data_IF_415819496983
#
_entry.id   IF_415819496983
#
_cell.length_a   1.000
_cell.length_b   1.000
_cell.length_c   1.000
_cell.angle_alpha   90.00
_cell.angle_beta   90.00
_cell.angle_gamma   90.00
#
_symmetry.space_group_name_H-M   'P 1'
#
loop_
_entity.id
_entity.type
_entity.pdbx_description
1 polymer ?
#
# COMPACT_ATOMS: atom_id res chain seq x y z
N UNK A 1 0.77 -20.87 -16.81
CA UNK A 1 0.67 -19.54 -17.12
C UNK A 1 1.87 -18.93 -16.53
N UNK A 2 3.10 -18.94 -17.46
CA UNK A 2 4.07 -18.30 -16.31
C UNK A 2 4.05 -16.90 -16.03
N UNK A 3 4.33 -16.62 -15.34
CA UNK A 3 3.96 -14.91 -14.78
C UNK A 3 5.40 -14.34 -14.60
N UNK A 4 6.33 -13.16 -14.93
CA UNK A 4 7.17 -12.30 -14.91
C UNK A 4 6.87 -11.22 -13.63
N UNK A 5 8.13 -11.14 -12.76
CA UNK A 5 7.90 -10.03 -11.71
C UNK A 5 9.02 -8.66 -12.08
N UNK A 6 8.33 -7.34 -11.72
CA UNK A 6 8.77 -6.60 -11.26
C UNK A 6 9.65 -5.90 -10.07
N UNK A 7 10.48 -5.53 -9.94
CA UNK A 7 10.85 -4.58 -8.68
C UNK A 7 11.17 -3.30 -8.98
N UNK A 8 10.03 -2.49 -8.22
CA UNK A 8 10.08 -0.87 -8.52
C UNK A 8 9.88 -0.07 -7.40
N UNK A 9 10.59 1.01 -6.95
CA UNK A 9 10.16 1.83 -5.97
C UNK A 9 9.01 2.90 -6.14
N UNK A 10 8.50 3.54 -5.39
CA UNK A 10 7.12 4.53 -6.04
C UNK A 10 7.29 5.06 -4.87
N UNK A 11 7.37 6.39 -4.93
CA UNK A 11 7.03 7.00 -3.97
C UNK A 11 5.80 7.89 -4.19
N UNK A 12 4.61 7.69 -2.92
CA UNK A 12 3.87 7.93 -2.85
C UNK A 12 3.23 9.42 -1.81
N UNK A 13 2.43 10.03 -2.25
CA UNK A 13 1.73 11.00 -1.52
C UNK A 13 -0.21 10.40 -0.58
N UNK A 14 0.24 10.59 0.76
CA UNK A 14 -1.19 10.37 1.44
C UNK A 14 -1.68 11.95 2.22
N UNK A 15 -2.68 11.59 2.45
CA UNK A 15 -3.65 12.66 3.41
C UNK A 15 -3.62 11.75 5.05
N UNK A 16 -3.58 12.75 5.69
CA UNK A 16 -3.73 12.53 7.37
C UNK A 16 -4.68 11.09 7.54
N UNK A 17 -5.83 11.61 6.79
CA UNK A 17 -7.02 10.49 6.76
C UNK A 17 -7.07 9.63 5.95
N UNK A 18 -6.68 9.14 4.75
CA UNK A 18 -5.95 7.89 4.56
C UNK A 18 -4.89 7.21 5.26
N UNK A 19 -4.21 8.22 5.95
CA UNK A 19 -3.24 7.30 7.40
C UNK A 19 -4.41 7.06 8.12
N UNK A 20 -4.95 7.52 8.67
CA UNK A 20 -5.98 7.22 10.07
C UNK A 20 -6.77 5.96 9.51
N UNK A 21 -7.31 6.08 8.36
CA UNK A 21 -8.04 5.05 7.81
C UNK A 21 -6.91 3.35 8.20
N UNK A 22 -6.01 3.78 7.03
CA UNK A 22 -4.94 2.86 7.17
C UNK A 22 -4.60 2.41 8.67
N UNK A 23 -4.61 2.83 9.53
CA UNK A 23 -4.49 2.52 11.37
C UNK A 23 -5.48 1.73 11.52
N UNK A 24 -6.99 1.95 11.44
CA UNK A 24 -8.00 1.86 12.08
C UNK A 24 -8.17 -0.05 10.97
N UNK A 25 -7.76 -0.49 9.83
CA UNK A 25 -8.39 -1.20 9.05
C UNK A 25 -6.95 -1.92 10.06
N UNK A 26 -5.70 -1.78 10.05
CA UNK A 26 -4.31 -2.67 11.05
C UNK A 26 -4.89 -3.19 12.13
N UNK A 27 -5.40 -2.08 12.80
CA UNK A 27 -6.11 -2.70 14.21
C UNK A 27 -7.32 -3.54 14.25
N UNK A 28 -7.86 -3.49 13.32
CA UNK A 28 -9.41 -4.54 12.75
C UNK A 28 -8.56 -5.72 12.57
N UNK A 29 -7.65 -5.80 11.63
CA UNK A 29 -6.85 -6.80 11.26
C UNK A 29 -5.96 -7.84 12.44
N UNK A 30 -5.35 -6.89 13.65
CA UNK A 30 -4.93 -7.65 14.74
C UNK A 30 -6.08 -8.39 15.54
N UNK A 31 -7.15 -8.38 15.42
CA UNK A 31 -8.92 -8.88 16.18
C UNK A 31 -8.70 -9.76 15.20
N UNK A 32 -8.40 -9.90 13.92
CA UNK A 32 -8.78 -11.06 13.04
C UNK A 32 -7.39 -11.84 12.61
N UNK A 33 -6.10 -12.72 13.60
CA UNK A 33 -5.42 -13.48 13.20
C UNK A 33 -4.95 -14.38 12.48
N UNK A 34 -6.47 -14.89 12.05
CA UNK A 34 -6.73 -16.03 10.97
C UNK A 34 -6.68 -15.22 9.75
N UNK A 35 -6.70 -14.36 9.13
CA UNK A 35 -7.05 -13.50 7.87
C UNK A 35 -6.28 -14.06 6.92
N UNK A 36 -6.29 -13.70 5.78
CA UNK A 36 -5.36 -14.40 4.68
C UNK A 36 -4.54 -12.87 4.19
N UNK A 37 -5.27 -11.88 5.28
CA UNK A 37 -3.81 -10.26 4.96
C UNK A 37 -2.61 -10.97 5.64
N UNK A 38 -2.62 -11.45 6.62
CA UNK A 38 -1.44 -11.89 7.67
C UNK A 38 -0.25 -12.90 6.81
N UNK A 39 -0.92 -13.54 5.38
CA UNK A 39 0.31 -14.30 5.03
C UNK A 39 1.02 -13.01 4.27
N UNK A 40 2.38 -13.06 4.58
CA UNK A 40 3.95 -12.30 4.21
C UNK A 40 3.89 -11.29 4.75
N UNK A 41 3.44 -11.06 6.25
CA UNK A 41 3.46 -9.94 7.17
C UNK A 41 3.92 -10.45 8.96
N UNK A 42 4.72 -11.72 8.73
CA UNK A 42 5.04 -11.62 9.90
C UNK A 42 6.08 -10.92 10.34
N UNK A 43 6.39 -10.30 11.26
CA UNK A 43 7.23 -9.60 11.82
C UNK A 43 7.74 -8.12 11.47
N UNK A 44 6.38 -7.97 11.20
CA UNK A 44 6.62 -6.09 10.38
C UNK A 44 5.72 -5.88 11.59
N UNK A 45 6.78 -3.95 12.08
CA UNK A 45 6.08 -3.54 12.54
C UNK A 45 4.57 -3.01 12.16
N UNK A 46 3.73 -2.14 13.57
CA UNK A 46 2.74 -1.59 12.81
C UNK A 46 2.86 -0.48 11.70
N UNK A 47 4.08 0.58 12.18
CA UNK A 47 4.34 1.33 10.88
C UNK A 47 4.08 0.77 9.86
N UNK A 48 4.91 -0.13 9.59
CA UNK A 48 4.86 -0.92 8.19
C UNK A 48 4.07 -1.23 8.24
N UNK A 49 2.64 -2.27 8.26
CA UNK A 49 1.43 -2.57 8.05
C UNK A 49 1.08 -1.66 7.60
N UNK A 50 1.11 -0.16 8.44
CA UNK A 50 0.04 0.69 7.95
C UNK A 50 0.37 1.59 6.30
N UNK A 51 1.73 2.10 6.21
CA UNK A 51 2.33 2.33 5.21
C UNK A 51 1.79 1.16 4.04
N UNK A 52 1.92 -0.10 4.19
CA UNK A 52 2.24 -1.17 3.05
C UNK A 52 0.37 -1.46 2.66
N UNK A 53 -0.45 -0.74 3.35
CA UNK A 53 -1.93 -0.55 3.52
C UNK A 53 -2.38 0.51 2.78
N UNK A 54 -1.57 1.69 2.77
CA UNK A 54 -1.52 2.92 2.45
C UNK A 54 -1.56 2.69 0.77
N UNK A 55 -0.30 2.53 0.58
CA UNK A 55 0.08 1.92 -0.46
C UNK A 55 -0.46 0.76 -1.74
N UNK A 56 -1.00 -0.37 -0.82
CA UNK A 56 -1.67 -1.33 -1.55
C UNK A 56 -3.54 -0.49 -1.88
N UNK A 57 -3.85 0.35 -1.19
CA UNK A 57 -4.92 1.22 -1.52
C UNK A 57 -4.70 1.80 -2.90
N UNK A 58 -3.44 2.84 -2.47
CA UNK A 58 -3.13 3.76 -3.52
C UNK A 58 -3.18 2.81 -5.04
N UNK A 59 -2.26 2.03 -5.14
CA UNK A 59 -1.63 1.37 -6.50
C UNK A 59 -2.94 0.43 -6.94
N UNK A 60 -3.84 -0.04 -6.22
CA UNK A 60 -4.77 -0.77 -6.33
C UNK A 60 -5.95 0.10 -6.83
N UNK A 61 -5.76 1.61 -7.23
CA UNK A 61 -6.74 2.33 -7.26
C UNK A 61 -8.23 2.52 -6.48
N UNK A 62 -7.66 2.12 -4.95
CA UNK A 62 -9.08 2.33 -4.16
C UNK A 62 -9.36 4.11 -3.76
N UNK A 63 -8.59 4.81 -4.15
CA UNK A 63 -8.64 5.80 -4.05
C UNK A 63 -8.68 6.68 -5.64
N UNK A 64 -8.77 6.03 -6.29
CA UNK A 64 -8.92 6.57 -7.88
C UNK A 64 -10.26 6.95 -7.92
N UNK A 65 -11.54 7.19 -7.56
CA UNK A 65 -12.50 7.55 -7.57
C UNK A 65 -12.53 9.27 -8.13
N UNK A 66 -11.87 10.18 -7.85
CA UNK A 66 -11.83 11.08 -8.63
C UNK A 66 -10.57 11.09 -9.30
N UNK A 67 -10.57 11.04 -10.92
CA UNK A 67 -9.30 11.20 -11.78
C UNK A 67 -8.44 12.02 -11.74
N UNK A 68 -9.15 13.62 -10.73
CA UNK A 68 -8.26 14.71 -10.89
C UNK A 68 -7.26 14.08 -9.50
N UNK A 69 -7.54 13.50 -8.68
CA UNK A 69 -6.48 13.45 -7.64
C UNK A 69 -5.94 11.73 -7.87
N UNK A 70 -6.17 11.32 -8.52
CA UNK A 70 -5.70 9.66 -9.00
C UNK A 70 -4.43 10.09 -9.04
N UNK A 71 -3.93 10.98 -10.34
CA UNK A 71 -2.71 11.44 -10.97
C UNK A 71 -1.87 11.82 -9.65
N UNK A 72 -2.15 12.18 -8.52
CA UNK A 72 -1.44 12.81 -7.38
C UNK A 72 -0.60 11.55 -6.90
N UNK A 73 -1.38 10.67 -6.54
CA UNK A 73 -0.98 9.56 -5.61
C UNK A 73 0.41 8.96 -5.39
N UNK A 74 0.74 8.54 -6.92
CA UNK A 74 1.74 8.23 -7.48
C UNK A 74 2.89 9.69 -7.90
N UNK A 75 3.83 10.11 -6.96
CA UNK A 75 4.89 11.35 -7.35
C UNK A 75 5.61 10.85 -8.71
N UNK A 76 6.30 9.07 -8.29
CA UNK A 76 7.91 8.96 -8.72
C UNK A 76 7.34 7.34 -9.23
N UNK A 77 7.74 6.79 -10.01
CA UNK A 77 8.26 5.36 -10.15
C UNK A 77 10.30 5.53 -10.80
N UNK A 78 10.71 4.21 -9.54
CA UNK A 78 11.97 4.23 -10.34
C UNK A 78 12.03 2.63 -10.61
N UNK A 79 12.35 1.89 -12.00
CA UNK A 79 12.78 1.00 -12.06
C UNK A 79 14.72 0.74 -10.97
N UNK A 80 14.78 -0.49 -10.38
CA UNK A 80 15.65 -0.72 -10.03
C UNK A 80 16.81 -1.42 -10.53
N UNK A 81 16.39 -1.25 -12.56
CA UNK A 81 17.00 -1.83 -13.28
C UNK A 81 17.90 -0.69 -13.85
N UNK A 82 17.80 0.91 -13.62
CA UNK A 82 18.25 2.40 -13.94
C UNK A 82 18.82 2.43 -12.27
N UNK A 83 20.51 2.26 -13.10
CA UNK A 83 21.05 2.68 -11.48
C UNK A 83 22.26 3.96 -12.64
#
# INVERSE_FOLDING_TARGET
METQKVQTCFTITFTQEQYLHAQAYIQDMKRHPRRVFWIGKQGKSDEELVIEQIAHRILSGFYNDDPFNAGKHILRMQSMTAA
#
